data_IF_065604048537
#
_entry.id   IF_065604048537
#
_cell.length_a   1.000
_cell.length_b   1.000
_cell.length_c   1.000
_cell.angle_alpha   90.00
_cell.angle_beta   90.00
_cell.angle_gamma   90.00
#
_symmetry.space_group_name_H-M   'P 1'
#
loop_
_entity.id
_entity.type
_entity.pdbx_description
1 polymer ?
#
# COMPACT_ATOMS: atom_id res chain seq x y z
N UNK A 1 -12.96 18.44 -18.69
CA UNK A 1 -11.93 17.37 -18.28
C UNK A 1 -12.36 16.21 -18.70
N UNK A 2 -11.22 15.65 -19.37
CA UNK A 2 -11.45 13.90 -19.76
C UNK A 2 -11.56 13.37 -18.28
N UNK A 3 -12.27 12.34 -18.67
CA UNK A 3 -12.51 11.15 -17.53
C UNK A 3 -11.45 10.37 -17.23
N UNK A 4 -10.47 10.45 -16.21
CA UNK A 4 -9.10 10.06 -15.64
C UNK A 4 -9.53 8.65 -14.70
N UNK A 5 -8.79 7.48 -14.80
CA UNK A 5 -8.88 6.54 -14.08
C UNK A 5 -7.90 6.10 -13.85
N UNK A 6 -8.11 6.07 -12.30
CA UNK A 6 -7.66 5.84 -11.14
C UNK A 6 -7.14 4.58 -10.33
N UNK A 7 -5.67 4.08 -10.36
CA UNK A 7 -5.45 2.86 -9.38
C UNK A 7 -5.22 3.64 -7.59
N UNK A 8 -5.94 3.03 -6.97
CA UNK A 8 -5.23 3.60 -5.03
C UNK A 8 -4.84 2.20 -4.71
N UNK A 9 -4.19 2.12 -3.75
CA UNK A 9 -4.12 0.62 -3.03
C UNK A 9 -4.54 1.76 -1.38
N UNK A 10 -5.07 0.75 -0.66
CA UNK A 10 -4.94 1.21 0.77
C UNK A 10 -4.45 0.23 1.35
N UNK A 11 -5.04 0.48 2.71
CA UNK A 11 -4.90 -0.81 3.92
C UNK A 11 -3.66 -1.28 4.21
N UNK A 12 -3.17 -1.97 4.82
CA UNK A 12 -2.37 -2.50 5.51
C UNK A 12 -2.11 -4.13 4.75
N UNK A 13 -0.96 -4.53 4.32
CA UNK A 13 -0.96 -6.47 4.04
C UNK A 13 -0.70 -7.27 5.42
N UNK A 14 -1.10 -8.42 5.20
CA UNK A 14 -1.35 -9.23 6.24
C UNK A 14 -0.60 -10.59 6.08
N UNK A 15 1.07 -10.48 5.99
CA UNK A 15 1.85 -12.03 5.56
C UNK A 15 1.91 -12.96 6.96
N UNK A 16 1.09 -14.09 6.18
CA UNK A 16 0.59 -15.23 7.25
C UNK A 16 1.68 -15.81 7.68
N UNK A 17 2.25 -15.82 9.22
CA UNK A 17 2.98 -17.31 9.39
C UNK A 17 2.47 -18.50 9.82
N UNK A 18 1.15 -18.23 10.18
CA UNK A 18 0.04 -19.75 9.83
C UNK A 18 -0.90 -18.95 10.55
N UNK A 19 -2.30 -20.19 10.17
CA UNK A 19 -3.54 -19.44 9.91
C UNK A 19 -4.49 -18.83 11.09
N UNK A 20 -3.84 -18.21 12.24
CA UNK A 20 -4.24 -17.91 13.17
C UNK A 20 -3.36 -16.61 13.02
N UNK A 21 -1.98 -16.30 12.85
CA UNK A 21 -1.07 -15.03 12.81
C UNK A 21 -0.47 -14.77 11.85
N UNK A 22 0.08 -13.36 11.58
CA UNK A 22 0.32 -12.64 10.39
C UNK A 22 1.27 -11.55 10.54
N UNK A 23 2.49 -10.99 9.96
CA UNK A 23 3.23 -9.76 10.25
C UNK A 23 2.20 -8.67 9.69
N UNK A 24 2.26 -7.76 9.92
CA UNK A 24 1.41 -6.33 9.00
C UNK A 24 1.98 -5.18 9.84
N UNK A 25 1.61 -4.06 9.22
CA UNK A 25 1.53 -2.94 9.35
C UNK A 25 0.30 -1.88 10.26
N UNK A 26 0.76 -1.09 11.04
CA UNK A 26 -0.23 -0.33 11.71
C UNK A 26 -1.47 0.73 10.54
N UNK A 27 -1.06 0.60 9.52
CA UNK A 27 -2.24 1.38 8.37
C UNK A 27 -3.83 1.03 9.02
N UNK A 28 -4.28 2.25 8.82
CA UNK A 28 -5.76 2.25 9.34
C UNK A 28 -6.71 2.46 7.55
N UNK A 29 -5.62 2.70 6.28
CA UNK A 29 -5.62 2.43 4.98
C UNK A 29 -6.85 4.01 4.70
N UNK A 30 -6.73 5.12 5.77
CA UNK A 30 -7.64 5.88 5.59
C UNK A 30 -7.87 6.94 4.38
N UNK A 31 -6.31 7.21 4.34
CA UNK A 31 -5.79 8.05 3.64
C UNK A 31 -5.98 7.90 2.33
N UNK A 32 -5.50 6.45 1.66
CA UNK A 32 -5.61 5.46 0.53
C UNK A 32 -7.52 5.84 0.21
N UNK A 33 -8.48 5.44 1.26
CA UNK A 33 -9.57 5.79 1.12
C UNK A 33 -10.22 7.15 0.59
N UNK A 34 -9.96 7.90 0.97
CA UNK A 34 -10.24 9.92 1.33
C UNK A 34 -9.61 10.18 -0.25
N UNK A 35 -8.47 9.38 -0.81
CA UNK A 35 -7.78 9.97 -2.04
C UNK A 35 -9.10 9.25 -3.09
N UNK A 36 -9.49 8.24 -3.18
CA UNK A 36 -10.28 7.33 -3.52
C UNK A 36 -11.53 7.98 -3.74
N UNK A 37 -12.06 8.70 -2.64
CA UNK A 37 -13.42 9.18 -2.61
C UNK A 37 -12.97 10.21 -3.29
N UNK A 38 -12.11 11.15 -3.31
CA UNK A 38 -11.49 12.59 -3.72
C UNK A 38 -11.92 12.76 -5.30
N UNK A 39 -11.17 11.12 -5.80
CA UNK A 39 -10.86 10.82 -7.54
C UNK A 39 -12.54 10.79 -7.81
N UNK A 40 -13.14 10.23 -7.59
CA UNK A 40 -14.79 9.92 -7.57
C UNK A 40 -15.73 10.81 -7.69
N UNK A 41 -15.48 12.01 -6.35
CA UNK A 41 -16.00 13.34 -6.54
C UNK A 41 -15.68 14.17 -7.61
N UNK A 42 -14.65 14.03 -7.86
CA UNK A 42 -13.93 14.84 -9.09
C UNK A 42 -14.41 14.50 -10.25
N UNK A 43 -15.31 13.18 -10.43
CA UNK A 43 -15.81 12.69 -11.64
C UNK A 43 -15.16 11.49 -12.40
N UNK A 44 -13.89 11.17 -11.57
CA UNK A 44 -13.28 9.88 -12.28
C UNK A 44 -13.40 8.42 -11.95
N UNK A 45 -12.90 8.15 -12.64
CA UNK A 45 -12.95 6.04 -12.37
C UNK A 45 -12.01 5.98 -10.86
N UNK A 46 -12.48 5.06 -10.27
CA UNK A 46 -11.43 4.50 -9.30
C UNK A 46 -11.59 2.86 -9.25
N UNK A 47 -10.34 2.33 -9.47
CA UNK A 47 -9.92 0.90 -8.84
C UNK A 47 -9.28 0.98 -7.64
N UNK A 48 -9.67 0.43 -6.61
CA UNK A 48 -9.71 0.52 -5.45
C UNK A 48 -8.84 -0.74 -4.83
N UNK A 49 -7.58 -1.00 -4.75
CA UNK A 49 -7.08 -2.13 -4.21
C UNK A 49 -6.85 -1.77 -2.85
N UNK A 50 -7.46 -2.67 -1.77
CA UNK A 50 -7.45 -2.46 -0.62
C UNK A 50 -7.03 -3.64 0.29
N UNK A 51 -6.05 -3.46 0.95
CA UNK A 51 -5.49 -4.68 1.83
C UNK A 51 -6.62 -4.15 2.94
N UNK A 52 -6.59 -5.45 3.91
CA UNK A 52 -7.84 -5.46 5.25
C UNK A 52 -7.96 -4.53 6.06
N UNK A 53 -9.04 -3.34 5.99
CA UNK A 53 -9.37 -2.04 6.77
C UNK A 53 -10.78 -2.44 7.18
N UNK A 54 -11.31 -1.71 8.71
CA UNK A 54 -12.44 -1.73 8.83
C UNK A 54 -13.25 -0.60 8.21
N UNK A 55 -13.18 0.17 7.27
CA UNK A 55 -13.30 1.06 6.37
C UNK A 55 -14.54 0.71 5.09
N UNK A 56 -15.77 1.27 5.24
CA UNK A 56 -16.97 1.15 4.26
C UNK A 56 -15.91 1.43 2.62
N UNK A 57 -16.01 0.40 1.37
CA UNK A 57 -15.41 1.36 0.25
C UNK A 57 -16.42 2.69 -0.46
N UNK A 58 -15.89 3.46 -1.10
CA UNK A 58 -16.87 4.43 -1.70
C UNK A 58 -17.63 3.78 -2.90
N UNK A 59 -18.99 4.34 -3.00
CA UNK A 59 -19.99 2.89 -3.78
C UNK A 59 -19.49 2.89 -4.94
N UNK A 60 -18.62 4.00 -5.64
CA UNK A 60 -19.04 4.27 -7.05
C UNK A 60 -17.36 3.29 -7.49
N UNK A 61 -16.55 2.95 -6.53
CA UNK A 61 -14.92 2.28 -7.02
C UNK A 61 -15.15 0.64 -7.19
N UNK A 62 -14.62 0.52 -8.07
CA UNK A 62 -14.02 -0.69 -8.31
C UNK A 62 -13.25 -0.84 -7.30
N UNK A 63 -13.72 -2.16 -6.00
CA UNK A 63 -13.08 -2.42 -5.16
C UNK A 63 -12.31 -3.97 -5.58
N UNK A 64 -10.83 -4.11 -5.26
CA UNK A 64 -10.23 -5.18 -5.54
C UNK A 64 -9.89 -5.32 -3.72
N UNK A 65 -10.12 -6.80 -3.33
CA UNK A 65 -9.94 -6.89 -1.83
C UNK A 65 -8.26 -7.87 -2.37
N UNK A 66 -7.67 -7.78 -1.37
CA UNK A 66 -6.29 -8.20 -1.21
C UNK A 66 -5.59 -8.75 0.44
N UNK A 67 -4.92 -9.35 0.92
CA UNK A 67 -4.63 -9.50 2.35
C UNK A 67 -2.97 -9.83 2.08
N UNK A 68 -2.07 -10.23 1.22
CA UNK A 68 -0.92 -10.31 1.17
C UNK A 68 -0.12 -9.11 0.16
N UNK A 69 1.08 -9.06 0.55
CA UNK A 69 2.06 -7.84 -0.37
C UNK A 69 2.12 -8.54 -1.98
N UNK A 70 1.86 -10.11 -2.18
CA UNK A 70 2.06 -10.75 -2.85
C UNK A 70 0.69 -10.55 -3.88
N UNK A 71 -0.60 -10.88 -3.42
CA UNK A 71 -2.17 -10.76 -3.63
C UNK A 71 -1.87 -9.17 -4.07
N UNK A 72 -1.16 -8.40 -3.78
CA UNK A 72 -1.50 -6.70 -4.17
C UNK A 72 -0.67 -5.99 -5.25
N UNK A 73 0.59 -7.46 -5.23
CA UNK A 73 1.43 -6.78 -6.11
C UNK A 73 0.94 -7.35 -7.68
N UNK A 74 0.06 -8.62 -7.55
CA UNK A 74 -0.64 -9.04 -8.62
C UNK A 74 -1.68 -8.37 -8.97
N UNK A 75 -2.59 -8.25 -8.27
CA UNK A 75 -3.67 -7.35 -8.79
C UNK A 75 -3.22 -5.55 -9.09
N UNK A 76 -2.39 -4.78 -8.51
CA UNK A 76 -1.74 -3.73 -9.17
C UNK A 76 -1.09 -3.97 -10.44
N UNK A 77 -0.28 -4.65 -11.06
CA UNK A 77 0.58 -5.42 -11.89
C UNK A 77 -0.26 -5.78 -12.73
N UNK A 78 -1.73 -6.28 -13.05
CA UNK A 78 -2.73 -6.68 -13.90
C UNK A 78 -3.41 -4.90 -14.26
N UNK A 79 -3.61 -4.16 -13.29
CA UNK A 79 -4.37 -3.57 -13.90
C UNK A 79 -3.48 -1.76 -13.86
N UNK A 80 -2.91 -1.80 -13.26
CA UNK A 80 -1.69 -0.84 -13.68
C UNK A 80 -1.75 -0.08 -14.94
N UNK A 81 -1.45 -0.65 -15.99
CA UNK A 81 -1.33 -0.36 -17.63
C UNK A 81 -2.89 0.03 -17.88
N UNK A 82 -3.84 0.05 -17.37
CA UNK A 82 -5.18 0.11 -17.72
C UNK A 82 -5.82 1.96 -17.32
N UNK A 83 -4.86 1.98 -16.16
CA UNK A 83 -5.01 3.44 -15.66
C UNK A 83 -4.20 4.54 -16.08
N UNK A 84 -4.90 5.80 -15.85
CA UNK A 84 -3.92 7.22 -15.98
C UNK A 84 -3.14 7.56 -14.84
N UNK A 85 -3.49 7.53 -13.97
CA UNK A 85 -2.59 7.52 -12.56
C UNK A 85 -2.43 5.98 -11.26
N UNK A 86 -1.85 6.23 -11.02
CA UNK A 86 -1.23 5.05 -9.93
C UNK A 86 -0.73 5.73 -8.53
N UNK A 87 -1.80 5.54 -7.63
CA UNK A 87 -1.25 6.05 -6.26
C UNK A 87 -0.93 5.27 -5.43
N UNK A 88 -0.08 4.84 -5.31
CA UNK A 88 0.72 3.61 -4.28
C UNK A 88 0.79 4.13 -3.09
N UNK A 89 -0.21 4.27 -2.35
CA UNK A 89 -0.90 4.33 -0.48
C UNK A 89 -0.90 3.48 0.68
N UNK A 90 -0.92 1.67 0.05
CA UNK A 90 -0.72 0.75 1.14
C UNK A 90 0.44 1.10 1.78
N UNK A 91 0.23 0.79 2.79
CA UNK A 91 1.22 0.20 3.80
C UNK A 91 1.44 -1.35 3.61
N UNK A 92 2.70 -1.68 2.39
CA UNK A 92 2.97 -3.06 2.21
C UNK A 92 3.83 -3.14 3.24
N UNK A 93 3.98 -4.23 3.70
CA UNK A 93 5.03 -5.24 4.35
C UNK A 93 6.23 -5.55 3.24
N UNK A 94 7.52 -4.99 4.32
CA UNK A 94 8.92 -5.30 3.36
C UNK A 94 9.68 -6.58 3.35
N UNK A 95 8.73 -7.24 4.32
CA UNK A 95 9.67 -8.78 4.65
C UNK A 95 7.98 -9.66 5.15
N UNK A 96 8.38 -10.74 4.11
CA UNK A 96 7.25 -11.85 4.78
C UNK A 96 8.34 -12.97 5.05
N UNK A 97 6.96 -14.43 5.77
CA UNK A 97 7.75 -15.49 6.48
C UNK A 97 7.95 -16.01 5.03
N UNK A 98 9.47 -16.82 4.94
CA UNK A 98 9.95 -17.89 4.38
C UNK A 98 8.92 -19.13 4.26
N UNK A 99 8.51 -19.27 4.71
CA UNK A 99 7.71 -20.50 4.90
C UNK A 99 6.22 -20.14 6.01
N UNK A 100 5.38 -20.48 5.28
CA UNK A 100 3.70 -20.79 5.64
C UNK A 100 3.69 -22.04 6.62
N UNK A 101 3.45 -21.78 7.81
CA UNK A 101 3.18 -23.31 8.40
C UNK A 101 1.46 -23.24 8.01
N UNK A 102 0.59 -24.25 7.34
CA UNK A 102 -0.30 -25.11 7.13
C UNK A 102 -1.07 -25.09 8.43
N UNK A 103 -0.73 -25.21 9.69
CA UNK A 103 -1.14 -25.91 11.01
C UNK A 103 -0.83 -24.00 11.92
N UNK A 104 -1.52 -24.17 12.54
CA UNK A 104 -1.37 -23.21 13.89
C UNK A 104 -0.03 -24.00 14.99
N UNK A 105 1.33 -22.93 15.28
CA UNK A 105 2.00 -23.45 15.49
C UNK A 105 2.18 -23.81 16.95
N UNK A 106 2.18 -24.06 17.66
CA UNK A 106 2.37 -24.57 19.34
C UNK A 106 3.45 -23.82 19.76
N UNK A 107 2.81 -23.34 21.34
CA UNK A 107 3.86 -22.78 21.99
C UNK A 107 4.93 -23.80 22.17
N UNK A 108 5.98 -23.78 22.28
CA UNK A 108 6.94 -24.51 23.09
C UNK A 108 7.78 -24.22 23.86
N UNK A 109 8.84 -24.24 24.57
CA UNK A 109 9.54 -23.57 25.97
C UNK A 109 10.81 -23.11 25.42
N UNK A 110 11.10 -23.03 24.59
CA UNK A 110 12.49 -22.53 23.48
C UNK A 110 11.79 -21.12 23.12
N UNK A 111 12.76 -20.06 22.41
CA UNK A 111 12.69 -19.34 21.39
C UNK A 111 12.11 -19.47 20.61
N UNK A 112 11.24 -18.88 19.74
CA UNK A 112 10.83 -19.29 18.28
C UNK A 112 11.58 -17.75 17.72
N UNK A 113 11.51 -18.38 16.49
CA UNK A 113 11.82 -17.79 15.21
C UNK A 113 11.36 -18.09 14.03
N UNK A 114 11.62 -16.34 13.17
CA UNK A 114 11.21 -16.46 11.96
C UNK A 114 12.20 -16.36 10.88
N UNK A 115 11.99 -17.31 9.77
CA UNK A 115 12.71 -16.76 8.63
C UNK A 115 12.19 -15.69 7.61
N UNK A 116 12.90 -14.20 7.43
CA UNK A 116 11.80 -13.62 6.97
C UNK A 116 12.72 -13.18 5.45
N UNK A 117 12.14 -13.38 4.36
CA UNK A 117 12.59 -12.65 2.73
C UNK A 117 11.87 -11.15 2.56
N UNK A 118 12.51 -10.84 1.95
CA UNK A 118 11.65 -9.61 1.20
C UNK A 118 11.19 -9.82 0.60
N UNK A 119 9.80 -8.53 0.21
CA UNK A 119 8.30 -8.68 -0.40
C UNK A 119 9.06 -7.57 -1.97
N UNK A 120 8.20 -8.39 -3.10
CA UNK A 120 7.98 -7.88 -4.23
C UNK A 120 7.45 -6.37 -4.06
N UNK A 121 8.72 -5.28 -4.63
CA UNK A 121 8.34 -3.65 -4.35
C UNK A 121 7.40 -3.34 -5.51
N UNK A 122 6.42 -2.90 -5.24
CA UNK A 122 5.56 -2.85 -6.16
C UNK A 122 5.68 -1.21 -6.65
N UNK A 123 6.22 -0.56 -5.84
CA UNK A 123 6.83 0.79 -6.51
C UNK A 123 7.86 1.36 -7.54
N UNK A 124 9.07 0.04 -7.03
CA UNK A 124 10.11 0.33 -7.94
C UNK A 124 10.05 -0.80 -9.02
N UNK A 125 8.79 -1.58 -8.98
CA UNK A 125 8.20 -2.81 -10.74
C UNK A 125 7.53 -1.56 -11.41
N UNK A 126 6.58 -0.88 -10.76
CA UNK A 126 6.25 0.00 -12.06
C UNK A 126 7.09 1.36 -12.58
N UNK A 127 7.48 1.50 -11.51
CA UNK A 127 8.98 2.72 -12.00
C UNK A 127 9.81 2.35 -13.10
N UNK A 128 9.82 1.00 -13.01
CA UNK A 128 10.33 0.41 -13.35
C UNK A 128 10.36 0.20 -15.63
N UNK A 129 8.79 0.40 -15.41
CA UNK A 129 8.27 -0.41 -16.96
C UNK A 129 8.58 1.44 -17.82
N UNK A 130 9.11 0.67 -18.28
CA UNK A 130 9.99 1.44 -20.00
C UNK A 130 9.14 2.28 -20.68
N UNK A 131 7.52 1.88 -20.56
CA UNK A 131 6.43 2.55 -21.48
C UNK A 131 5.35 2.68 -21.04
N UNK A 132 5.70 2.86 -19.60
CA UNK A 132 4.41 3.66 -18.70
C UNK A 132 3.75 4.84 -18.86
N UNK A 133 2.74 4.84 -19.30
CA UNK A 133 1.71 5.76 -19.66
C UNK A 133 0.74 6.77 -18.77
N UNK A 134 1.00 5.90 -17.29
CA UNK A 134 0.40 6.44 -16.13
C UNK A 134 1.27 6.95 -15.33
N UNK A 135 0.87 8.32 -14.44
CA UNK A 135 0.89 8.75 -13.73
C UNK A 135 1.27 8.18 -12.57
N UNK A 136 2.84 7.85 -11.85
CA UNK A 136 3.28 7.44 -10.60
C UNK A 136 3.21 7.83 -9.52
N UNK A 137 2.17 7.63 -8.46
CA UNK A 137 2.30 8.55 -7.16
C UNK A 137 2.55 7.84 -5.92
N UNK A 138 3.94 7.72 -5.32
CA UNK A 138 4.25 6.93 -3.95
C UNK A 138 4.20 8.00 -2.85
N UNK A 139 4.27 7.05 -1.72
CA UNK A 139 4.03 7.33 -0.57
C UNK A 139 5.09 6.91 0.44
N UNK A 140 5.46 7.98 1.03
CA UNK A 140 6.82 7.42 2.18
C UNK A 140 6.09 8.67 3.62
N UNK A 141 6.19 7.11 4.51
CA UNK A 141 5.89 7.50 5.37
C UNK A 141 7.34 7.33 6.70
N UNK A 142 8.01 8.56 6.74
CA UNK A 142 9.18 8.58 7.47
C UNK A 142 9.15 9.03 9.04
N UNK A 143 9.96 8.86 9.65
CA UNK A 143 10.25 9.14 11.30
C UNK A 143 11.09 10.32 10.91
N UNK A 144 12.06 10.46 10.33
CA UNK A 144 13.16 11.27 10.58
C UNK A 144 13.16 12.10 9.17
N UNK A 145 13.83 13.56 8.75
CA UNK A 145 14.44 14.12 7.37
C UNK A 145 13.51 13.91 6.55
N UNK A 146 12.36 14.00 6.46
CA UNK A 146 11.23 13.55 5.82
C UNK A 146 11.52 13.99 4.39
N UNK A 147 11.74 14.97 3.90
CA UNK A 147 12.16 15.86 2.87
C UNK A 147 13.18 15.10 1.83
N UNK A 148 14.23 14.84 2.72
CA UNK A 148 15.30 14.46 1.84
C UNK A 148 15.11 12.72 1.85
N UNK A 149 14.61 12.49 2.73
CA UNK A 149 14.35 10.78 1.91
C UNK A 149 13.58 10.54 1.47
N UNK A 150 12.12 11.25 1.04
CA UNK A 150 11.27 11.39 0.15
C UNK A 150 11.71 11.99 -1.64
N UNK A 151 12.73 12.58 -1.58
CA UNK A 151 13.64 13.40 -2.78
C UNK A 151 14.15 12.12 -3.06
N UNK A 152 15.47 11.08 -2.26
CA UNK A 152 15.55 10.48 -2.60
C UNK A 152 15.01 8.75 -2.88
N UNK A 153 13.99 8.87 -2.42
CA UNK A 153 12.85 7.77 -2.81
C UNK A 153 12.37 7.99 -3.99
N UNK A 154 11.57 9.03 -4.17
CA UNK A 154 11.42 9.38 -5.83
C UNK A 154 12.24 9.35 -6.70
N UNK A 155 13.42 9.87 -6.61
CA UNK A 155 14.38 9.61 -7.56
C UNK A 155 14.75 7.52 -7.89
N UNK A 156 14.76 7.03 -6.55
CA UNK A 156 15.20 5.58 -6.33
C UNK A 156 14.15 4.85 -7.16
N UNK A 157 12.84 5.21 -6.90
CA UNK A 157 11.92 4.33 -7.71
C UNK A 157 11.18 4.85 -8.44
N UNK A 158 11.84 6.00 -9.40
CA UNK A 158 11.59 6.91 -10.62
C UNK A 158 9.92 7.18 -10.59
N UNK A 159 9.13 7.41 -9.19
CA UNK A 159 8.35 7.81 -9.42
C UNK A 159 7.64 9.35 -9.76
N UNK A 160 6.70 9.78 -10.30
CA UNK A 160 6.77 11.42 -10.72
C UNK A 160 6.22 12.41 -9.52
N UNK A 161 5.77 11.23 -8.55
CA UNK A 161 5.26 12.27 -7.50
C UNK A 161 5.50 11.62 -6.10
N UNK A 162 6.25 12.23 -4.98
CA UNK A 162 6.02 11.27 -3.57
C UNK A 162 5.83 12.31 -2.66
N UNK A 163 4.61 11.66 -1.98
CA UNK A 163 3.43 12.30 -0.81
C UNK A 163 4.40 11.86 0.84
N UNK A 164 5.21 12.65 0.73
CA UNK A 164 5.98 12.97 2.01
C UNK A 164 4.81 12.98 3.74
N UNK A 165 5.06 12.04 4.21
CA UNK A 165 4.64 12.36 5.48
C UNK A 165 5.16 11.75 6.98
N UNK A 166 5.20 12.89 8.24
CA UNK A 166 5.61 11.93 9.33
C UNK A 166 5.03 10.81 9.98
N UNK A 167 5.27 9.62 10.16
CA UNK A 167 4.30 8.66 11.01
C UNK A 167 4.41 8.75 12.16
N UNK A 168 5.23 9.73 13.13
CA UNK A 168 5.17 9.87 14.42
C UNK A 168 3.96 10.25 14.83
N UNK A 169 3.25 11.71 13.75
CA UNK A 169 2.37 12.60 14.57
C UNK A 169 1.16 11.83 14.27
N UNK A 170 0.79 10.73 13.95
CA UNK A 170 -0.59 10.06 14.19
C UNK A 170 -1.25 10.09 15.10
N UNK A 171 -0.57 10.21 16.43
CA UNK A 171 -1.61 10.84 17.55
C UNK A 171 -1.58 12.56 17.99
N UNK A 172 -1.21 12.93 17.09
CA UNK A 172 -1.27 14.82 17.79
C UNK A 172 -2.49 15.58 16.62
N UNK A 173 -3.47 15.02 16.19
CA UNK A 173 -4.70 15.66 15.70
C UNK A 173 -6.08 15.42 16.55
N UNK A 174 -5.82 15.78 17.39
CA UNK A 174 -7.43 16.15 18.32
C UNK A 174 -7.02 17.43 19.06
N UNK A 175 -7.49 18.67 18.70
CA UNK A 175 -7.72 19.43 19.42
C UNK A 175 -6.70 20.96 18.84
N UNK A 176 -7.33 21.36 17.62
CA UNK A 176 -7.22 22.50 17.73
C UNK A 176 -8.52 23.59 16.72
N UNK A 177 -8.90 23.68 17.87
CA UNK A 177 -10.83 24.53 17.38
C UNK A 177 -9.68 26.13 17.87
#
# INVERSE_FOLDING_TARGET
MDRVRFLVTAGPTREPIDPVRYISNRSSGKMGYAIAEAALEAGHEVILISGPVNLGPPRRAKLVSVSTSDEMFDAVDRDADSCDVCVLCAAVADYKPAKVSPIKIKKRSEKFSLELIPTRDILDSLGRRRDRQFLLVGFAAETNDVEQNAVQKLRAKNCDIMVANDACLGEAITERN
#
